data_IF_915164923119
#
_entry.id   IF_915164923119
#
_cell.length_a   1.000
_cell.length_b   1.000
_cell.length_c   1.000
_cell.angle_alpha   90.00
_cell.angle_beta   90.00
_cell.angle_gamma   90.00
#
_symmetry.space_group_name_H-M   'P 1'
#
loop_
_entity.id
_entity.type
_entity.pdbx_description
1 polymer ?
#
# COMPACT_ATOMS: atom_id res chain seq x y z
N UNK A 1 -38.49 -19.32 -30.15
CA UNK A 1 -39.19 -19.98 -29.58
C UNK A 1 -39.56 -19.57 -27.96
N UNK A 2 -38.73 -19.37 -27.21
CA UNK A 2 -39.06 -18.77 -25.53
C UNK A 2 -39.63 -18.03 -25.49
N UNK A 3 -39.83 -16.97 -26.14
CA UNK A 3 -41.03 -15.98 -25.68
C UNK A 3 -42.47 -16.38 -25.61
N UNK A 4 -42.79 -17.41 -26.12
CA UNK A 4 -44.13 -17.68 -26.32
C UNK A 4 -44.79 -18.34 -25.00
N UNK A 5 -44.20 -18.76 -23.90
CA UNK A 5 -44.43 -19.16 -22.82
C UNK A 5 -44.24 -18.53 -21.47
N UNK A 6 -44.70 -18.28 -20.60
CA UNK A 6 -44.86 -17.47 -18.76
C UNK A 6 -43.13 -18.00 -18.60
N UNK A 7 -43.70 -19.17 -18.69
CA UNK A 7 -41.93 -20.12 -17.79
C UNK A 7 -40.31 -19.01 -19.18
N UNK A 8 -40.63 -19.26 -20.03
CA UNK A 8 -39.77 -18.43 -21.54
C UNK A 8 -39.28 -16.90 -20.83
N UNK A 9 -40.47 -16.26 -20.67
CA UNK A 9 -40.04 -14.61 -20.38
C UNK A 9 -39.72 -14.81 -18.99
N UNK A 10 -39.77 -15.45 -17.94
CA UNK A 10 -39.27 -15.29 -16.61
C UNK A 10 -37.84 -15.82 -17.01
N UNK A 11 -37.53 -16.88 -17.32
CA UNK A 11 -35.98 -17.13 -17.77
C UNK A 11 -35.24 -16.32 -18.92
N UNK A 12 -36.06 -15.74 -19.74
CA UNK A 12 -35.22 -14.63 -20.26
C UNK A 12 -35.15 -13.32 -19.66
N UNK A 13 -36.23 -12.90 -18.43
CA UNK A 13 -35.92 -11.46 -17.58
C UNK A 13 -35.12 -12.14 -16.12
N UNK A 14 -35.05 -13.29 -16.27
CA UNK A 14 -33.55 -13.46 -14.76
C UNK A 14 -32.42 -13.39 -15.55
N UNK A 15 -32.32 -14.13 -16.86
CA UNK A 15 -31.05 -14.14 -17.51
C UNK A 15 -30.34 -13.24 -17.35
N UNK A 16 -31.18 -12.48 -17.98
CA UNK A 16 -31.08 -10.44 -18.58
C UNK A 16 -30.56 -10.20 -17.25
N UNK A 17 -31.06 -9.88 -16.20
CA UNK A 17 -30.78 -9.91 -14.95
C UNK A 17 -29.29 -9.73 -14.62
N UNK A 18 -28.91 -11.54 -14.57
CA UNK A 18 -28.52 -12.28 -13.72
C UNK A 18 -26.59 -11.81 -15.18
N UNK A 19 -26.65 -11.65 -16.16
CA UNK A 19 -25.93 -11.31 -16.79
C UNK A 19 -25.62 -9.62 -16.72
N UNK A 20 -26.44 -8.67 -16.90
CA UNK A 20 -26.17 -7.30 -16.48
C UNK A 20 -25.40 -7.52 -14.97
N UNK A 21 -25.92 -7.84 -14.14
CA UNK A 21 -25.21 -7.68 -12.24
C UNK A 21 -24.03 -8.60 -12.57
N UNK A 22 -24.33 -10.01 -12.83
CA UNK A 22 -22.65 -10.54 -13.24
C UNK A 22 -21.61 -10.15 -13.98
N UNK A 23 -21.71 -8.86 -15.00
CA UNK A 23 -21.25 -7.58 -15.90
C UNK A 23 -20.43 -6.86 -14.68
N UNK A 24 -21.45 -6.22 -14.06
CA UNK A 24 -20.74 -5.07 -13.11
C UNK A 24 -20.25 -5.85 -12.12
N UNK A 25 -20.52 -7.07 -11.09
CA UNK A 25 -19.50 -7.83 -10.34
C UNK A 25 -18.39 -7.91 -10.51
N UNK A 26 -17.87 -8.94 -12.12
CA UNK A 26 -16.53 -8.61 -12.71
C UNK A 26 -15.97 -7.44 -12.79
N UNK A 27 -16.88 -6.58 -13.19
CA UNK A 27 -15.71 -5.20 -14.13
C UNK A 27 -15.28 -4.57 -12.01
N UNK A 28 -16.12 -4.52 -11.08
CA UNK A 28 -16.10 -4.22 -9.62
C UNK A 28 -14.94 -4.80 -9.49
N UNK A 29 -14.43 -6.37 -9.46
CA UNK A 29 -13.60 -6.97 -8.54
C UNK A 29 -12.60 -6.51 -9.64
N UNK A 30 -12.39 -6.74 -11.17
CA UNK A 30 -10.56 -6.55 -11.79
C UNK A 30 -10.68 -4.74 -11.51
N UNK A 31 -11.32 -3.68 -11.20
CA UNK A 31 -11.18 -2.31 -11.41
C UNK A 31 -11.17 -2.28 -9.43
N UNK A 32 -11.59 -3.33 -8.26
CA UNK A 32 -10.66 -3.06 -7.31
C UNK A 32 -9.18 -3.65 -7.07
N UNK A 33 -8.89 -5.14 -7.83
CA UNK A 33 -7.62 -5.43 -8.20
C UNK A 33 -6.69 -4.27 -8.35
N UNK A 34 -7.11 -3.70 -9.78
CA UNK A 34 -6.08 -2.98 -10.15
C UNK A 34 -5.76 -1.29 -9.07
N UNK A 35 -7.34 -0.84 -8.04
CA UNK A 35 -6.50 0.20 -7.17
C UNK A 35 -5.74 -0.69 -6.12
N UNK A 36 -6.07 -1.89 -5.94
CA UNK A 36 -5.24 -2.42 -4.86
C UNK A 36 -3.87 -2.19 -5.56
N UNK A 37 -3.08 -2.89 -7.12
CA UNK A 37 -2.16 -3.10 -7.47
C UNK A 37 -1.00 -1.59 -7.70
N UNK A 38 -2.46 -0.66 -7.85
CA UNK A 38 -1.31 1.11 -8.00
C UNK A 38 -1.05 1.58 -6.43
N UNK A 39 -1.80 0.70 -5.51
CA UNK A 39 -1.60 1.49 -4.57
C UNK A 39 -0.41 0.81 -3.56
N UNK A 40 -0.43 -0.23 -3.52
CA UNK A 40 0.67 -1.36 -3.09
C UNK A 40 2.02 -0.51 -3.51
N UNK A 41 2.12 -0.56 -5.08
CA UNK A 41 2.74 0.49 -6.01
C UNK A 41 3.34 1.50 -5.27
N UNK A 42 2.56 2.57 -5.16
CA UNK A 42 2.29 3.60 -4.50
C UNK A 42 3.53 3.74 -3.22
N UNK A 43 3.00 3.08 -2.15
CA UNK A 43 3.33 2.09 -1.02
C UNK A 43 4.88 1.90 -1.06
N UNK A 44 5.48 1.13 -1.80
CA UNK A 44 6.20 0.72 -1.82
C UNK A 44 7.64 2.27 -2.81
N UNK A 45 7.22 2.77 -3.17
CA UNK A 45 7.73 4.14 -3.77
C UNK A 45 8.21 4.84 -2.43
N UNK A 46 7.23 5.37 -2.03
CA UNK A 46 6.91 5.88 -0.31
C UNK A 46 7.43 5.88 0.23
N UNK A 47 7.84 4.17 0.79
CA UNK A 47 9.24 3.41 2.01
C UNK A 47 10.28 3.29 1.48
N UNK A 48 10.29 3.42 0.22
CA UNK A 48 11.80 3.79 -0.23
C UNK A 48 12.05 4.76 -0.79
N UNK A 49 11.27 5.86 -0.40
CA UNK A 49 11.78 7.50 -0.79
C UNK A 49 12.17 7.90 0.89
N UNK A 50 11.05 7.26 1.79
CA UNK A 50 11.68 7.16 3.75
C UNK A 50 12.90 6.62 3.66
N UNK A 51 13.17 5.59 3.75
CA UNK A 51 14.42 5.15 3.43
C UNK A 51 15.77 5.22 3.24
N UNK A 52 15.92 5.97 1.76
CA UNK A 52 16.68 7.00 1.30
C UNK A 52 16.63 8.32 1.95
N UNK A 53 16.03 8.81 2.55
CA UNK A 53 16.09 10.40 3.40
C UNK A 53 16.78 10.02 4.79
N UNK A 54 16.27 8.68 5.37
CA UNK A 54 16.85 8.04 6.59
C UNK A 54 18.51 8.05 6.45
N UNK A 55 18.57 7.49 5.47
CA UNK A 55 20.11 7.34 4.92
C UNK A 55 20.92 8.68 5.13
N UNK A 56 20.26 9.23 4.40
CA UNK A 56 20.70 11.20 3.94
C UNK A 56 20.70 11.69 5.29
N UNK A 57 19.74 11.23 6.12
CA UNK A 57 20.30 11.86 7.77
C UNK A 57 21.62 11.53 8.22
N UNK A 58 21.12 10.12 8.44
CA UNK A 58 22.63 9.00 9.11
C UNK A 58 23.68 9.64 8.46
N UNK A 59 23.74 9.40 7.29
CA UNK A 59 25.25 10.02 6.50
C UNK A 59 25.49 11.44 6.61
N UNK A 60 24.83 12.59 7.00
CA UNK A 60 24.83 13.52 7.31
C UNK A 60 25.79 13.77 8.40
N UNK A 61 24.48 13.00 9.66
CA UNK A 61 24.97 12.71 11.08
C UNK A 61 26.61 12.04 11.04
N UNK A 62 26.92 11.27 10.83
CA UNK A 62 28.29 10.90 10.35
C UNK A 62 29.37 11.76 9.69
N UNK A 63 28.76 13.15 8.70
CA UNK A 63 29.69 13.78 8.42
C UNK A 63 30.15 14.40 9.63
N UNK A 64 28.99 15.23 9.91
CA UNK A 64 29.20 16.36 11.50
C UNK A 64 30.39 15.50 12.52
N UNK A 65 29.61 14.25 13.20
CA UNK A 65 30.63 13.25 13.74
C UNK A 65 32.38 13.16 13.02
N UNK A 66 32.60 13.17 11.59
CA UNK A 66 33.66 13.61 11.33
C UNK A 66 34.40 14.56 11.44
N UNK A 67 33.59 15.79 11.70
CA UNK A 67 33.74 16.91 11.51
C UNK A 67 34.64 17.39 13.33
N UNK A 68 33.68 16.99 14.18
CA UNK A 68 33.61 17.06 15.33
C UNK A 68 34.95 15.74 16.02
N UNK A 69 34.97 14.99 15.33
CA UNK A 69 36.09 14.45 15.69
C UNK A 69 37.09 14.82 15.64
N UNK A 70 37.49 15.19 14.16
CA UNK A 70 38.98 16.09 13.42
C UNK A 70 39.27 17.07 14.45
N UNK A 71 38.35 17.78 14.82
CA UNK A 71 38.88 19.09 15.95
C UNK A 71 39.33 18.13 16.95
N UNK A 72 37.99 17.49 18.02
CA UNK A 72 38.40 16.57 18.90
C UNK A 72 38.97 15.32 19.72
N UNK A 73 39.59 14.70 18.59
CA UNK A 73 39.60 13.30 18.28
C UNK A 73 39.24 12.91 19.70
N UNK A 74 37.89 13.06 20.08
CA UNK A 74 36.77 12.49 21.02
C UNK A 74 36.25 11.04 20.32
N UNK A 75 36.74 9.94 20.90
CA UNK A 75 36.60 8.57 20.79
C UNK A 75 35.06 8.72 20.57
N UNK A 76 34.19 9.10 21.77
CA UNK A 76 32.63 9.17 21.61
C UNK A 76 32.41 9.61 20.26
N UNK A 77 32.61 10.58 19.19
CA UNK A 77 32.88 11.25 18.14
C UNK A 77 33.04 10.29 17.00
N UNK A 78 33.72 9.29 17.40
CA UNK A 78 34.19 8.12 16.00
C UNK A 78 33.52 6.57 16.99
N UNK A 79 32.70 6.97 17.55
CA UNK A 79 31.77 5.32 17.71
C UNK A 79 30.54 6.23 17.29
N UNK A 80 29.98 7.55 16.91
CA UNK A 80 28.74 8.16 16.66
C UNK A 80 28.88 8.11 15.00
N UNK A 81 30.24 8.23 14.54
CA UNK A 81 30.38 8.04 12.86
C UNK A 81 30.36 6.69 12.69
N UNK A 82 30.71 5.40 13.50
CA UNK A 82 30.78 3.96 12.88
C UNK A 82 29.44 3.99 12.96
N UNK A 83 28.99 3.89 14.17
CA UNK A 83 27.40 3.83 14.36
C UNK A 83 26.29 3.97 12.95
N UNK A 84 26.65 5.50 12.81
CA UNK A 84 25.40 6.55 11.47
C UNK A 84 25.97 5.43 10.19
N UNK A 85 27.34 4.82 10.05
CA UNK A 85 27.40 4.55 8.85
C UNK A 85 27.29 3.03 8.74
N UNK A 86 27.01 2.53 9.80
CA UNK A 86 26.34 0.94 9.93
C UNK A 86 25.29 0.88 9.71
N UNK A 87 24.30 2.12 10.07
CA UNK A 87 23.06 2.20 9.48
C UNK A 87 23.15 2.57 8.54
N UNK A 88 23.76 3.65 7.99
CA UNK A 88 23.46 3.87 6.15
C UNK A 88 24.02 2.29 5.71
N UNK A 89 24.35 1.75 5.49
CA UNK A 89 25.29 0.11 4.76
C UNK A 89 23.85 -0.72 5.13
N UNK A 90 23.72 -0.36 6.61
CA UNK A 90 22.17 -1.75 6.71
C UNK A 90 21.18 -1.07 6.09
N UNK A 91 20.60 0.00 6.20
CA UNK A 91 19.32 0.54 5.56
C UNK A 91 19.83 0.24 3.84
N UNK A 92 20.69 0.33 3.04
CA UNK A 92 20.75 0.26 1.82
C UNK A 92 20.69 -1.35 1.58
N UNK A 93 21.33 -2.13 2.43
CA UNK A 93 21.30 -3.31 2.05
C UNK A 93 20.52 -4.09 2.10
N UNK A 94 19.40 -3.95 3.06
CA UNK A 94 18.10 -4.48 3.49
C UNK A 94 16.97 -3.72 2.28
N UNK A 95 16.99 -2.88 1.65
CA UNK A 95 16.72 -2.35 0.25
C UNK A 95 16.31 -3.00 -0.50
N UNK A 96 15.20 -4.45 -0.95
CA UNK A 96 15.52 -5.03 -1.89
C UNK A 96 15.11 -4.85 -3.56
N UNK A 97 15.33 -3.67 -3.70
CA UNK A 97 15.32 -3.15 -4.86
C UNK A 97 15.98 -3.43 -6.18
N UNK A 98 17.40 -2.37 -6.11
CA UNK A 98 18.31 -2.57 -6.98
C UNK A 98 19.90 -2.83 -6.90
N UNK A 99 20.58 -3.94 -6.73
CA UNK A 99 21.84 -4.03 -6.28
C UNK A 99 22.96 -3.41 -6.87
N UNK A 100 22.63 -2.93 -8.21
CA UNK A 100 23.27 -2.28 -9.28
C UNK A 100 23.92 -0.70 -8.70
N UNK A 101 22.51 -0.19 -8.73
CA UNK A 101 21.96 1.05 -8.71
C UNK A 101 23.46 1.78 -6.83
N UNK A 102 22.54 1.08 -6.17
CA UNK A 102 23.04 1.19 -4.76
C UNK A 102 24.59 0.85 -4.43
N UNK A 103 25.29 -0.12 -5.56
CA UNK A 103 26.62 -0.42 -5.44
C UNK A 103 27.21 0.75 -4.99
N UNK A 104 27.06 1.34 -6.22
CA UNK A 104 28.24 2.55 -6.27
C UNK A 104 28.27 3.38 -5.16
N UNK A 105 26.88 3.35 -4.09
CA UNK A 105 26.85 4.29 -3.31
C UNK A 105 27.10 3.76 -1.94
N UNK A 106 27.30 2.24 -2.21
CA UNK A 106 28.08 1.38 -1.17
C UNK A 106 29.36 1.19 -1.03
N UNK A 107 30.09 1.27 -2.42
CA UNK A 107 31.11 1.32 -2.80
C UNK A 107 31.89 2.98 -1.68
N UNK A 108 31.25 3.62 -2.16
CA UNK A 108 31.61 5.32 -1.80
C UNK A 108 31.74 5.10 -0.10
N UNK A 109 30.65 4.47 0.34
CA UNK A 109 30.58 4.87 1.52
C UNK A 109 31.14 4.22 2.35
N UNK A 110 31.97 2.72 1.87
CA UNK A 110 32.99 2.02 2.61
C UNK A 110 34.52 2.97 2.29
N UNK A 111 34.68 3.17 1.06
CA UNK A 111 35.63 4.31 1.18
C UNK A 111 35.78 5.06 2.04
N UNK A 112 34.70 6.00 2.40
CA UNK A 112 34.80 6.93 3.31
C UNK A 112 34.59 6.65 4.53
N UNK A 113 34.03 5.49 5.00
CA UNK A 113 34.84 4.50 6.52
C UNK A 113 36.27 4.42 6.74
N UNK A 114 36.56 3.67 5.25
CA UNK A 114 38.00 3.45 5.94
C UNK A 114 38.70 4.51 5.88
N UNK A 115 38.69 5.63 5.11
CA UNK A 115 39.71 6.61 5.18
C UNK A 115 39.24 7.23 6.71
N UNK A 116 38.05 7.53 7.33
CA UNK A 116 37.61 7.69 8.97
C UNK A 116 38.71 7.08 9.29
N UNK A 117 38.67 5.70 9.20
CA UNK A 117 39.91 5.03 9.70
C UNK A 117 41.08 4.76 10.00
N UNK A 118 41.77 5.24 8.81
CA UNK A 118 42.96 5.81 8.63
C UNK A 118 43.21 7.18 9.69
N UNK A 119 42.24 7.99 9.43
CA UNK A 119 42.89 9.18 10.43
C UNK A 119 42.56 8.90 11.65
N UNK A 120 41.50 7.77 12.03
CA UNK A 120 42.02 7.07 13.52
C UNK A 120 42.83 6.72 14.10
N UNK A 121 43.40 6.04 13.04
CA UNK A 121 44.69 5.19 13.37
C UNK A 121 45.69 6.62 13.13
N UNK A 122 46.09 7.01 12.15
CA UNK A 122 47.37 8.11 12.27
C UNK A 122 46.99 8.79 13.63
N UNK A 123 46.03 8.96 14.23
CA UNK A 123 45.95 10.14 15.52
C UNK A 123 46.17 9.24 16.14
N UNK A 124 45.78 8.00 16.32
CA UNK A 124 46.92 7.18 17.63
C UNK A 124 48.06 6.75 17.75
N UNK A 125 48.34 6.35 16.62
CA UNK A 125 50.25 6.56 16.38
C UNK A 125 50.63 8.14 16.39
N UNK A 126 50.04 9.04 16.08
CA UNK A 126 50.68 10.56 16.91
C UNK A 126 50.77 10.53 18.41
N UNK A 127 49.29 10.09 19.01
CA UNK A 127 49.66 10.16 20.27
C UNK A 127 50.45 9.24 21.21
N UNK A 128 50.79 8.18 20.94
CA UNK A 128 51.98 7.20 21.02
C UNK A 128 53.07 8.03 20.80
N UNK A 129 53.48 8.45 19.77
CA UNK A 129 54.62 9.30 19.63
C UNK A 129 54.96 10.11 20.08
N UNK A 130 54.05 11.31 20.50
CA UNK A 130 54.42 12.22 21.35
C UNK A 130 54.56 11.80 22.52
N UNK A 131 53.02 10.93 22.77
CA UNK A 131 52.83 10.91 24.93
C UNK A 131 54.16 10.07 25.23
N UNK A 132 54.49 8.93 24.43
CA UNK A 132 55.62 8.07 24.91
C UNK A 132 56.88 8.53 23.98
N UNK A 133 57.26 8.05 22.69
CA UNK A 133 58.60 8.05 22.25
C UNK A 133 58.87 9.39 22.55
N UNK A 134 58.58 10.23 22.05
CA UNK A 134 59.12 11.67 22.06
C UNK A 134 59.19 12.27 23.71
N UNK A 135 58.30 12.04 24.26
CA UNK A 135 58.48 12.07 25.97
C UNK A 135 59.54 11.57 26.12
N UNK A 136 59.57 10.35 26.06
CA UNK A 136 60.61 9.33 26.97
C UNK A 136 62.52 9.82 26.47
N UNK A 137 62.21 9.76 24.79
CA UNK A 137 63.25 10.21 24.08
C UNK A 137 64.42 11.46 24.94
N UNK A 138 63.27 12.74 24.80
CA UNK A 138 64.20 13.82 25.81
C UNK A 138 64.37 13.08 27.37
N UNK A 139 64.04 12.79 27.99
CA UNK A 139 64.14 12.84 28.90
C UNK A 139 65.85 11.48 29.04
N UNK A 140 65.61 10.81 28.17
CA UNK A 140 67.15 9.54 27.85
C UNK A 140 67.63 10.55 27.70
N UNK A 141 67.79 11.36 26.43
CA UNK A 141 68.74 12.30 26.19
C UNK A 141 69.70 13.32 26.83
N UNK A 142 68.77 13.68 27.95
CA UNK A 142 69.17 14.71 28.80
C UNK A 142 69.85 14.04 29.62
N UNK A 143 69.00 12.99 30.02
CA UNK A 143 70.81 11.94 31.03
C UNK A 143 71.73 11.99 29.92
N UNK A 144 71.91 10.95 29.22
CA UNK A 144 73.13 10.83 28.44
C UNK A 144 73.68 12.26 28.13
N UNK A 145 73.55 13.60 27.81
CA UNK A 145 73.89 14.73 28.41
C UNK A 145 74.68 15.15 29.55
N UNK A 146 73.58 14.53 30.20
CA UNK A 146 74.30 14.81 32.13
C UNK A 146 75.30 13.96 32.18
N UNK A 147 75.15 12.87 32.03
CA UNK A 147 76.56 11.73 31.79
C UNK A 147 77.79 12.18 30.90
N UNK A 148 77.72 12.63 29.94
CA UNK A 148 78.79 12.97 29.31
C UNK A 148 79.04 14.13 29.56
N UNK A 149 78.51 15.27 30.18
CA UNK A 149 79.02 16.54 31.13
C UNK A 149 79.90 15.37 32.14
N UNK A 150 79.88 14.80 32.89
CA UNK A 150 79.94 14.65 34.30
C UNK A 150 81.07 14.03 33.91
N UNK A 151 81.66 13.40 32.80
CA UNK A 151 82.41 12.80 32.16
C UNK A 151 83.55 13.68 31.76
N UNK A 152 83.15 14.50 31.09
CA UNK A 152 84.35 15.86 30.30
C UNK A 152 84.83 16.71 31.74
N UNK A 153 84.05 16.66 33.14
CA UNK A 153 84.18 17.28 34.09
C UNK A 153 85.25 16.61 34.53
N UNK A 154 85.34 15.23 35.07
CA UNK A 154 85.98 14.19 35.15
C UNK A 154 87.20 13.93 34.47
N UNK A 155 87.28 14.40 33.06
CA UNK A 155 88.41 14.58 32.43
C UNK A 155 88.53 16.10 32.02
N UNK A 156 88.54 17.13 32.91
CA UNK A 156 88.90 18.44 33.17
C UNK A 156 88.62 19.78 31.65
N UNK A 157 88.11 18.73 30.93
CA UNK A 157 87.13 19.11 29.29
C UNK A 157 86.02 20.65 29.93
N UNK A 158 86.83 21.54 30.71
CA UNK A 158 85.87 22.65 30.83
C UNK A 158 84.75 23.04 29.30
N UNK A 159 85.17 22.99 28.37
CA UNK A 159 84.41 23.59 27.29
C UNK A 159 83.25 22.62 26.52
N UNK A 160 83.54 21.58 26.79
CA UNK A 160 82.54 20.35 26.97
C UNK A 160 81.34 20.61 28.00
N UNK A 161 82.03 20.65 29.50
CA UNK A 161 80.90 21.24 30.30
C UNK A 161 79.90 22.17 29.51
N UNK A 162 80.92 23.40 29.21
CA UNK A 162 80.00 24.66 28.60
C UNK A 162 79.23 24.05 27.58
N UNK A 163 79.73 23.62 26.52
CA UNK A 163 78.33 23.11 25.62
C UNK A 163 77.57 22.23 25.83
N UNK A 164 77.68 21.06 26.98
CA UNK A 164 76.76 19.95 27.47
C UNK A 164 75.40 20.73 28.17
N UNK A 165 76.15 22.02 28.86
CA UNK A 165 75.06 23.26 29.38
C UNK A 165 73.76 23.41 28.48
N UNK A 166 74.71 24.36 27.18
CA UNK A 166 74.29 24.92 25.92
C UNK A 166 73.21 24.14 25.55
N UNK A 167 73.90 22.92 25.19
CA UNK A 167 73.19 21.25 24.95
C UNK A 167 71.66 21.40 25.53
N UNK A 168 71.92 21.26 26.54
CA UNK A 168 70.24 20.47 27.56
C UNK A 168 69.54 22.57 27.45
N UNK A 169 70.17 23.74 27.83
CA UNK A 169 69.14 24.42 27.75
C UNK A 169 68.39 24.59 26.31
N UNK A 170 68.85 23.53 25.53
CA UNK A 170 68.21 24.26 23.77
C UNK A 170 67.66 22.87 23.61
N UNK A 171 67.49 21.72 24.07
CA UNK A 171 66.96 20.08 24.30
C UNK A 171 65.40 21.04 24.87
N UNK A 172 65.27 21.38 26.26
CA UNK A 172 63.98 22.04 26.91
C UNK A 172 63.60 23.29 25.69
N UNK A 173 64.16 23.88 25.05
CA UNK A 173 63.70 24.91 24.08
C UNK A 173 63.37 23.82 22.70
N UNK A 174 63.57 23.01 22.26
CA UNK A 174 63.49 21.88 21.23
C UNK A 174 62.04 21.23 21.37
N UNK A 175 61.49 20.74 22.97
CA UNK A 175 60.39 20.29 23.86
C UNK A 175 59.50 21.09 23.83
N UNK A 176 59.42 22.56 24.17
CA UNK A 176 58.43 23.73 24.00
C UNK A 176 57.94 24.11 22.50
N UNK A 177 59.22 24.46 21.33
CA UNK A 177 58.57 24.34 20.26
C UNK A 177 58.05 23.61 19.64
N UNK A 178 58.26 22.39 20.31
CA UNK A 178 57.67 20.88 19.39
C UNK A 178 56.22 21.00 20.12
N UNK A 179 56.05 20.90 21.22
CA UNK A 179 54.48 21.15 21.46
C UNK A 179 53.46 22.29 21.32
N UNK A 180 54.52 23.93 20.96
CA UNK A 180 53.93 23.85 20.14
C UNK A 180 53.17 23.65 18.93
N UNK A 181 53.93 23.24 18.16
CA UNK A 181 53.88 22.78 17.00
C UNK A 181 52.70 21.50 16.80
N UNK A 182 52.72 20.74 17.62
CA UNK A 182 51.87 19.64 18.09
C UNK A 182 50.21 19.74 18.18
N UNK A 183 50.45 21.08 18.65
CA UNK A 183 49.23 22.05 19.20
C UNK A 183 48.60 23.09 17.82
N UNK A 184 49.06 23.15 16.83
CA UNK A 184 49.19 24.40 15.98
C UNK A 184 49.04 23.52 14.54
N UNK A 185 49.62 22.71 14.57
CA UNK A 185 50.34 21.45 13.12
C UNK A 185 50.38 22.85 12.25
N UNK A 186 51.39 23.71 12.46
CA UNK A 186 51.64 24.95 11.26
C UNK A 186 53.09 24.62 10.85
N UNK A 187 52.87 24.92 9.58
CA UNK A 187 53.72 24.61 8.49
C UNK A 187 55.44 25.37 9.57
N UNK A 188 55.28 27.73 10.04
CA UNK A 188 55.43 27.59 10.56
C UNK A 188 56.21 27.61 11.84
N UNK A 189 55.61 26.59 12.75
CA UNK A 189 56.28 25.71 13.53
C UNK A 189 56.73 24.47 13.38
N UNK A 190 56.15 24.05 12.63
CA UNK A 190 57.56 22.59 11.74
C UNK A 190 58.74 23.29 11.73
N UNK A 191 58.73 24.08 11.24
CA UNK A 191 59.86 24.81 10.60
C UNK A 191 61.23 25.41 12.73
N UNK A 192 60.47 25.88 13.13
CA UNK A 192 60.67 26.59 14.87
C UNK A 192 61.40 25.00 15.21
N UNK A 193 60.58 23.84 14.89
CA UNK A 193 61.23 23.06 15.37
C UNK A 193 62.37 22.31 14.90
N UNK A 194 62.45 21.85 13.40
CA UNK A 194 63.29 21.56 12.29
C UNK A 194 64.90 22.76 12.40
N UNK A 195 64.58 23.90 13.00
CA UNK A 195 65.97 24.68 13.63
C UNK A 195 66.15 24.33 14.66
N UNK A 196 65.34 23.74 15.59
CA UNK A 196 65.95 23.78 17.52
C UNK A 196 66.90 22.42 17.37
N UNK A 197 66.61 21.57 16.31
CA UNK A 197 67.04 20.46 16.18
C UNK A 197 68.32 20.77 15.71
N UNK A 198 68.44 21.41 14.51
CA UNK A 198 69.99 21.80 13.74
C UNK A 198 70.80 22.77 14.74
N UNK A 199 70.42 23.05 15.89
CA UNK A 199 70.96 23.93 16.88
C UNK A 199 71.53 23.04 17.31
N UNK A 200 71.27 21.77 18.34
CA UNK A 200 70.97 20.41 18.69
C UNK A 200 72.64 20.24 17.82
N UNK A 201 72.11 20.10 16.56
CA UNK A 201 73.83 19.05 16.14
C UNK A 201 74.60 20.26 15.68
N UNK A 202 74.47 21.48 15.28
CA UNK A 202 75.55 22.49 15.67
C UNK A 202 76.60 22.72 17.01
N UNK A 203 75.70 21.94 18.02
CA UNK A 203 76.17 22.37 19.54
C UNK A 203 77.23 20.71 19.79
N UNK A 204 76.60 19.34 18.92
CA UNK A 204 77.60 18.64 18.72
C UNK A 204 78.47 18.79 18.08
N UNK A 205 78.33 19.06 17.09
CA UNK A 205 79.23 19.44 16.21
C UNK A 205 80.87 20.31 16.87
N UNK A 206 80.53 20.95 17.58
CA UNK A 206 80.88 21.97 18.45
C UNK A 206 81.54 21.28 19.37
N UNK A 207 81.54 20.62 20.50
CA UNK A 207 81.56 19.21 21.09
C UNK A 207 82.46 18.03 20.45
N UNK A 208 82.36 17.95 19.33
CA UNK A 208 83.04 17.09 18.68
C UNK A 208 85.04 17.07 18.70
N UNK A 209 85.35 18.80 18.54
CA UNK A 209 86.25 19.03 18.46
C UNK A 209 87.22 18.85 19.56
N UNK A 210 86.39 19.24 20.81
CA UNK A 210 86.84 18.99 22.48
C UNK A 210 87.05 17.45 23.34
N UNK A 211 86.89 16.54 21.95
CA UNK A 211 87.12 15.21 22.69
C UNK A 211 88.42 14.69 22.48
N UNK A 212 88.91 14.58 24.05
CA UNK A 212 90.42 13.99 23.76
C UNK A 212 90.45 12.68 24.36
N UNK A 213 89.16 11.82 24.96
CA UNK A 213 89.68 10.58 25.53
C UNK A 213 88.44 9.27 24.47
N UNK A 214 88.93 7.97 25.07
CA UNK A 214 88.10 7.32 24.24
C UNK A 214 86.85 7.38 24.80
N UNK A 215 86.75 6.84 26.05
CA UNK A 215 84.88 7.50 26.83
C UNK A 215 84.50 8.16 26.66
N UNK A 216 84.93 9.56 26.31
CA UNK A 216 84.02 10.76 25.66
C UNK A 216 83.69 10.36 24.32
N UNK A 217 84.43 9.65 23.11
CA UNK A 217 84.60 9.76 22.10
C UNK A 217 82.95 8.26 21.85
N UNK A 218 83.03 7.29 22.57
CA UNK A 218 82.32 6.43 22.82
C UNK A 218 80.44 7.12 23.12
N UNK A 219 81.04 7.63 24.18
CA UNK A 219 79.56 8.25 24.68
C UNK A 219 78.71 9.62 24.17
N UNK A 220 79.69 10.63 23.45
CA UNK A 220 79.65 10.88 22.31
C UNK A 220 78.95 10.69 20.89
N UNK A 221 79.33 9.49 20.79
CA UNK A 221 78.32 9.17 19.45
C UNK A 221 77.29 7.98 19.92
N UNK A 222 77.40 7.53 20.81
CA UNK A 222 75.75 7.33 21.61
C UNK A 222 75.00 8.64 21.54
N UNK A 223 75.21 9.34 21.85
CA UNK A 223 74.09 10.53 22.20
C UNK A 223 73.94 11.04 20.64
N UNK A 224 75.27 11.38 19.42
CA UNK A 224 74.40 11.44 18.14
C UNK A 224 73.88 10.76 17.55
N UNK A 225 73.61 9.38 17.46
CA UNK A 225 72.79 8.16 17.10
C UNK A 225 71.37 8.18 17.49
N UNK A 226 71.48 9.06 19.01
CA UNK A 226 70.45 9.42 19.75
C UNK A 226 69.36 10.36 19.46
N UNK A 227 70.15 11.45 19.13
CA UNK A 227 69.59 12.77 18.22
C UNK A 227 69.10 12.78 16.93
N UNK A 228 69.79 11.69 16.67
CA UNK A 228 69.71 11.02 14.68
C UNK A 228 68.09 10.49 15.01
N UNK A 229 68.25 9.32 15.72
CA UNK A 229 66.95 8.89 16.12
C UNK A 229 65.38 9.81 16.60
N UNK A 230 65.67 10.54 17.46
CA UNK A 230 64.81 11.69 18.13
C UNK A 230 64.14 12.53 16.85
N UNK A 231 65.23 12.93 16.14
CA UNK A 231 64.74 14.06 14.63
C UNK A 231 63.71 12.92 14.22
N UNK A 232 64.65 11.49 13.68
CA UNK A 232 63.50 10.87 13.50
C UNK A 232 62.33 10.31 13.92
N UNK A 233 61.99 10.43 15.14
CA UNK A 233 60.72 10.31 15.56
C UNK A 233 60.15 11.37 15.26
N UNK A 234 60.70 12.77 15.30
CA UNK A 234 59.39 13.73 15.33
C UNK A 234 59.32 14.30 14.03
N UNK A 235 59.62 13.64 13.04
CA UNK A 235 59.53 13.65 11.49
C UNK A 235 58.70 12.48 11.31
N UNK A 236 58.35 11.05 11.96
CA UNK A 236 57.24 10.33 12.06
C UNK A 236 55.93 11.27 12.35
N UNK A 237 56.11 11.74 13.75
CA UNK A 237 54.66 12.77 14.06
C UNK A 237 54.38 13.67 13.37
N UNK A 238 55.62 14.53 12.32
CA UNK A 238 54.90 15.32 11.01
C UNK A 238 54.34 14.70 10.37
N UNK A 239 54.54 13.34 9.51
CA UNK A 239 54.53 12.61 8.91
C UNK A 239 52.43 12.33 9.51
N UNK A 240 52.40 11.74 10.53
CA UNK A 240 50.81 11.54 10.99
C UNK A 240 50.39 12.68 11.06
N UNK A 241 50.63 13.78 11.41
CA UNK A 241 49.70 15.08 11.30
C UNK A 241 49.70 15.04 9.63
N UNK A 242 50.61 16.09 8.63
CA UNK A 242 50.35 15.95 7.34
C UNK A 242 49.65 15.39 6.67
N UNK A 243 49.66 13.56 7.19
CA UNK A 243 49.21 13.12 5.98
C UNK A 243 47.53 12.72 6.64
N UNK A 244 46.98 13.32 7.62
CA UNK A 244 45.60 13.74 7.41
C UNK A 244 44.84 14.22 6.67
N UNK A 245 45.13 15.43 6.41
CA UNK A 245 44.71 16.64 5.56
C UNK A 245 44.39 16.34 4.09
N UNK A 246 44.90 15.84 3.31
CA UNK A 246 44.87 14.83 2.33
C UNK A 246 43.65 14.10 2.62
N UNK A 247 43.34 13.11 3.15
CA UNK A 247 42.62 12.34 3.56
C UNK A 247 40.84 12.90 4.39
N UNK A 248 41.37 14.05 4.79
CA UNK A 248 39.83 14.64 5.54
C UNK A 248 39.11 15.76 4.09
N UNK A 249 40.25 16.18 3.22
CA UNK A 249 40.16 16.62 2.25
C UNK A 249 39.53 15.72 1.09
N UNK A 250 39.69 14.60 0.59
CA UNK A 250 39.28 13.79 -0.29
C UNK A 250 37.70 13.19 0.73
N UNK A 251 37.57 13.12 1.87
CA UNK A 251 36.90 12.72 2.32
C UNK A 251 35.34 14.03 2.17
N UNK A 252 35.87 15.24 2.23
CA UNK A 252 35.16 16.55 2.06
C UNK A 252 34.72 16.37 0.87
N UNK A 253 35.02 15.77 -0.68
CA UNK A 253 35.08 15.57 -1.74
C UNK A 253 33.70 14.30 -1.86
N UNK A 254 34.07 13.38 -1.33
CA UNK A 254 33.23 12.38 -1.00
C UNK A 254 31.82 12.50 -0.36
N UNK A 255 32.10 13.20 0.75
CA UNK A 255 30.73 13.63 1.27
C UNK A 255 29.57 14.15 0.64
N UNK A 256 30.49 15.45 -0.02
CA UNK A 256 29.77 16.36 -1.33
C UNK A 256 29.09 15.17 -2.39
N UNK A 257 29.80 14.60 -3.61
CA UNK A 257 29.32 13.16 -4.03
C UNK A 257 28.08 12.18 -3.34
N UNK A 258 28.32 11.78 -2.33
CA UNK A 258 27.80 10.91 -1.86
C UNK A 258 25.96 11.29 -1.68
N UNK A 259 26.27 12.90 -0.74
CA UNK A 259 25.12 13.60 -0.68
C UNK A 259 24.08 13.81 -2.15
N UNK A 260 25.21 14.20 -3.23
CA UNK A 260 24.45 14.44 -4.20
C UNK A 260 23.80 12.80 -5.18
N UNK A 261 24.44 12.10 -5.21
CA UNK A 261 23.47 10.80 -5.58
C UNK A 261 22.80 10.12 -4.40
N UNK A 262 22.60 10.67 -3.28
CA UNK A 262 21.35 10.70 -2.33
C UNK A 262 20.32 11.69 -2.41
N UNK A 263 20.52 12.41 -3.07
CA UNK A 263 19.50 13.84 -3.59
C UNK A 263 19.44 13.13 -4.52
N UNK A 264 19.65 12.42 -5.77
CA UNK A 264 19.39 12.56 -7.53
C UNK A 264 18.45 10.94 -7.06
N UNK A 265 18.81 10.11 -6.07
CA UNK A 265 17.85 8.77 -5.96
C UNK A 265 16.66 9.01 -5.46
N UNK A 266 16.51 10.25 -4.79
CA UNK A 266 15.53 10.33 -3.68
C UNK A 266 14.74 11.38 -4.71
N UNK A 267 14.99 12.10 -5.64
CA UNK A 267 14.41 13.00 -6.44
C UNK A 267 13.76 12.12 -7.48
N UNK A 268 14.47 10.97 -7.82
CA UNK A 268 13.87 10.02 -9.40
C UNK A 268 12.92 8.95 -8.83
N UNK A 269 12.92 8.81 -7.16
CA UNK A 269 11.87 8.15 -6.47
C UNK A 269 10.56 8.68 -6.21
N UNK A 270 11.01 10.09 -5.65
CA UNK A 270 9.45 11.05 -6.10
C UNK A 270 9.15 10.98 -7.01
N UNK A 271 9.82 11.47 -7.97
CA UNK A 271 9.14 11.94 -9.61
C UNK A 271 8.01 10.00 -10.04
N UNK A 272 9.20 9.40 -9.59
CA UNK A 272 8.10 7.98 -9.76
C UNK A 272 7.06 8.01 -8.87
N UNK A 273 7.05 8.59 -7.69
CA UNK A 273 5.49 8.16 -6.85
C UNK A 273 4.79 9.52 -6.97
N UNK A 274 5.13 10.89 -7.57
CA UNK A 274 3.75 11.75 -7.74
C UNK A 274 3.84 11.48 -9.40
N UNK A 275 4.16 10.83 -10.10
CA UNK A 275 3.73 10.37 -11.18
C UNK A 275 2.83 8.99 -11.59
N UNK A 276 3.08 7.77 -10.55
CA UNK A 276 2.16 6.97 -10.42
C UNK A 276 0.70 7.79 -9.60
N UNK A 277 1.21 8.38 -8.45
CA UNK A 277 0.06 8.79 -7.76
C UNK A 277 -0.92 9.57 -8.58
N UNK A 278 -0.64 10.16 -9.39
CA UNK A 278 -1.61 11.36 -10.63
C UNK A 278 -1.95 10.52 -11.21
N UNK A 279 -1.58 9.45 -11.73
CA UNK A 279 -1.85 8.48 -13.14
C UNK A 279 -3.00 7.45 -12.37
N UNK A 280 -2.55 6.92 -10.84
CA UNK A 280 -3.69 5.92 -9.92
C UNK A 280 -4.68 6.91 -9.62
N UNK A 281 -4.76 8.10 -9.37
CA UNK A 281 -6.07 8.62 -9.02
C UNK A 281 -6.94 8.92 -10.19
N UNK A 282 -6.13 9.31 -11.35
CA UNK A 282 -6.75 9.83 -12.90
C UNK A 282 -8.03 8.50 -12.77
N UNK A 283 -7.08 7.18 -13.08
CA UNK A 283 -7.91 5.93 -13.66
C UNK A 283 -8.74 5.11 -12.40
N UNK A 284 -8.38 5.37 -11.06
CA UNK A 284 -9.12 5.14 -10.02
C UNK A 284 -10.64 5.81 -10.50
N UNK A 285 -10.67 7.12 -10.71
CA UNK A 285 -11.76 7.83 -10.61
C UNK A 285 -12.15 7.86 -12.04
N UNK A 286 -11.43 7.45 -12.88
CA UNK A 286 -12.06 6.67 -14.37
C UNK A 286 -12.91 5.35 -14.02
N UNK A 287 -12.33 4.26 -12.96
CA UNK A 287 -13.32 3.22 -12.59
C UNK A 287 -14.25 3.18 -11.88
N UNK A 288 -14.03 4.31 -10.89
CA UNK A 288 -15.07 4.66 -10.36
C UNK A 288 -16.64 5.21 -11.66
N UNK A 289 -16.11 6.14 -12.04
CA UNK A 289 -17.04 6.31 -12.80
C UNK A 289 -17.90 6.13 -14.01
N UNK A 290 -17.38 4.93 -14.19
CA UNK A 290 -17.95 3.73 -15.14
C UNK A 290 -18.29 2.49 -14.31
N UNK A 291 -18.24 2.25 -13.06
CA UNK A 291 -19.22 1.71 -12.29
C UNK A 291 -20.56 2.40 -11.67
N UNK A 292 -20.22 3.65 -11.58
CA UNK A 292 -21.37 4.60 -11.36
C UNK A 292 -22.28 3.97 -12.67
N UNK A 293 -21.76 4.30 -13.67
CA UNK A 293 -22.37 4.29 -15.23
C UNK A 293 -23.17 2.65 -15.25
N UNK A 294 -21.96 1.69 -15.30
CA UNK A 294 -22.95 0.08 -15.31
C UNK A 294 -23.66 0.04 -14.47
N UNK A 295 -24.02 0.26 -12.76
CA UNK A 295 -24.66 0.18 -11.93
C UNK A 295 -25.60 1.01 -12.37
N UNK A 296 -26.01 2.33 -12.54
CA UNK A 296 -26.61 2.86 -13.36
C UNK A 296 -27.73 2.41 -14.60
N UNK A 297 -26.61 1.66 -15.51
CA UNK A 297 -26.93 1.02 -16.53
C UNK A 297 -28.46 -0.11 -15.93
N UNK A 298 -27.42 -1.07 -15.12
CA UNK A 298 -27.83 -2.28 -14.30
C UNK A 298 -29.43 -2.08 -13.65
N UNK A 299 -29.31 -0.73 -13.51
CA UNK A 299 -30.59 -0.82 -12.39
C UNK A 299 -31.74 -0.20 -13.53
N UNK A 300 -31.13 0.49 -14.18
CA UNK A 300 -32.36 0.62 -15.51
C UNK A 300 -33.35 -0.42 -15.94
N UNK A 301 -32.00 -1.28 -16.61
CA UNK A 301 -32.58 -2.65 -16.82
C UNK A 301 -33.13 -3.06 -15.83
N UNK A 302 -32.90 -3.42 -15.07
CA UNK A 302 -33.51 -4.39 -13.77
C UNK A 302 -34.91 -3.54 -13.42
N UNK A 303 -35.50 -2.07 -13.46
CA UNK A 303 -36.81 -1.46 -13.83
C UNK A 303 -37.27 -1.86 -14.88
N UNK A 304 -36.54 -1.50 -15.89
CA UNK A 304 -37.40 -2.20 -17.41
C UNK A 304 -38.16 -3.47 -17.92
N UNK A 305 -37.11 -4.22 -17.43
CA UNK A 305 -37.73 -6.23 -17.23
C UNK A 305 -38.48 -5.97 -15.70
N UNK A 306 -38.67 -5.90 -14.77
CA UNK A 306 -39.74 -5.76 -13.66
C UNK A 306 -41.04 -4.92 -14.21
N UNK A 307 -40.93 -3.73 -15.32
CA UNK A 307 -42.73 -3.33 -15.81
C UNK A 307 -42.48 -4.31 -16.91
N UNK A 308 -41.92 -4.94 -17.54
CA UNK A 308 -41.96 -5.62 -18.76
C UNK A 308 -42.93 -7.14 -18.18
N UNK A 309 -42.04 -7.52 -16.87
CA UNK A 309 -42.89 -8.66 -16.32
C UNK A 309 -44.36 -8.30 -15.89
N UNK A 310 -44.58 -7.17 -14.89
CA UNK A 310 -46.03 -6.80 -14.66
C UNK A 310 -47.11 -6.85 -15.48
N UNK A 311 -46.40 -6.11 -16.97
CA UNK A 311 -47.60 -6.01 -18.34
C UNK A 311 -47.30 -7.04 -18.89
N UNK A 312 -46.51 -8.03 -18.78
CA UNK A 312 -46.52 -9.45 -19.22
C UNK A 312 -47.28 -10.49 -19.05
N UNK A 313 -47.45 -10.90 -17.93
CA UNK A 313 -47.61 -11.43 -17.26
C UNK A 313 -49.28 -11.55 -16.38
N UNK A 314 -48.26 -10.25 -14.89
CA UNK A 314 -49.30 -10.08 -13.99
C UNK A 314 -50.65 -8.91 -14.37
N UNK A 315 -50.60 -8.47 -15.08
CA UNK A 315 -51.99 -7.64 -15.49
C UNK A 315 -53.00 -8.49 -16.54
N UNK A 316 -52.34 -9.14 -17.61
CA UNK A 316 -53.26 -10.22 -17.67
C UNK A 316 -54.05 -11.37 -17.04
N UNK A 317 -53.28 -11.96 -16.14
CA UNK A 317 -53.54 -12.59 -14.90
C UNK A 317 -54.61 -11.96 -13.83
N UNK A 318 -54.79 -10.63 -13.37
CA UNK A 318 -55.37 -10.16 -13.16
C UNK A 318 -56.68 -9.39 -14.08
N UNK A 319 -56.80 -9.30 -15.21
CA UNK A 319 -58.16 -9.21 -16.11
C UNK A 319 -58.59 -10.84 -16.17
N UNK A 320 -57.84 -11.62 -16.52
CA UNK A 320 -58.50 -13.14 -16.05
C UNK A 320 -59.54 -13.49 -15.17
N UNK A 321 -58.59 -12.71 -14.19
CA UNK A 321 -58.93 -13.20 -12.44
C UNK A 321 -60.40 -12.89 -12.30
N UNK A 322 -60.44 -11.09 -12.25
CA UNK A 322 -61.71 -10.35 -12.71
C UNK A 322 -62.98 -10.76 -13.45
N UNK A 323 -62.49 -11.22 -14.46
CA UNK A 323 -63.37 -12.11 -15.43
C UNK A 323 -63.74 -13.07 -15.03
N UNK A 324 -63.16 -14.54 -13.86
CA UNK A 324 -63.34 -14.94 -13.78
C UNK A 324 -64.64 -14.69 -12.59
N UNK A 325 -64.40 -14.27 -11.96
CA UNK A 325 -64.85 -13.31 -10.52
C UNK A 325 -66.52 -13.04 -11.16
N UNK A 326 -66.51 -12.28 -12.07
CA UNK A 326 -67.95 -12.12 -12.66
C UNK A 326 -68.67 -13.68 -13.33
N UNK A 327 -67.56 -14.36 -13.71
CA UNK A 327 -68.50 -15.21 -14.33
C UNK A 327 -69.29 -15.97 -12.65
N UNK A 328 -68.43 -16.54 -11.93
CA UNK A 328 -68.80 -17.11 -10.49
C UNK A 328 -70.08 -16.09 -10.04
N UNK A 329 -70.06 -14.69 -9.91
CA UNK A 329 -71.17 -14.73 -9.61
C UNK A 329 -72.83 -14.76 -10.77
N UNK A 330 -72.44 -15.70 -11.52
CA UNK A 330 -73.73 -16.23 -12.43
C UNK A 330 -73.60 -15.35 -13.76
N UNK A 331 -72.84 -14.05 -14.31
CA UNK A 331 -73.04 -13.39 -15.45
C UNK A 331 -72.41 -14.64 -16.42
N UNK A 332 -72.89 -15.20 -17.17
CA UNK A 332 -72.58 -15.88 -18.30
C UNK A 332 -72.36 -15.27 -19.54
N UNK A 333 -72.43 -14.22 -19.63
CA UNK A 333 -72.16 -13.29 -20.53
C UNK A 333 -70.50 -12.31 -20.79
N UNK A 334 -69.95 -12.84 -19.96
CA UNK A 334 -68.35 -12.60 -19.68
C UNK A 334 -67.81 -13.00 -20.77
N UNK A 335 -67.05 -11.76 -21.23
CA UNK A 335 -65.92 -12.54 -23.12
C UNK A 335 -64.31 -12.49 -22.27
N UNK A 336 -64.13 -13.92 -22.18
CA UNK A 336 -62.86 -14.68 -21.63
C UNK A 336 -61.70 -14.24 -23.12
N UNK A 337 -61.63 -13.78 -23.74
CA UNK A 337 -61.14 -12.90 -24.24
C UNK A 337 -59.85 -11.93 -23.74
N UNK A 338 -58.50 -13.14 -24.37
CA UNK A 338 -57.18 -12.84 -23.78
C UNK A 338 -56.30 -12.81 -25.00
N UNK A 339 -55.98 -11.81 -25.43
CA UNK A 339 -54.85 -11.49 -26.68
C UNK A 339 -53.35 -12.30 -26.71
N UNK A 340 -53.23 -13.14 -25.31
CA UNK A 340 -52.13 -13.60 -25.20
C UNK A 340 -52.04 -14.78 -25.60
N UNK A 341 -50.83 -15.23 -26.56
CA UNK A 341 -50.93 -16.72 -26.92
C UNK A 341 -50.09 -18.41 -25.46
N UNK A 342 -49.89 -17.70 -24.58
CA UNK A 342 -49.15 -18.61 -24.06
C UNK A 342 -50.11 -19.16 -23.18
N UNK A 343 -49.84 -19.43 -21.61
CA UNK A 343 -50.70 -20.62 -20.94
C UNK A 343 -51.86 -19.81 -20.28
N UNK A 344 -51.47 -18.05 -19.72
CA UNK A 344 -52.90 -17.39 -19.45
C UNK A 344 -54.01 -17.21 -21.34
N UNK A 345 -53.86 -17.22 -22.25
CA UNK A 345 -54.32 -17.12 -23.51
C UNK A 345 -54.64 -19.02 -23.41
N UNK A 346 -54.32 -19.97 -23.51
CA UNK A 346 -55.27 -21.32 -23.13
C UNK A 346 -56.17 -21.24 -22.09
N UNK A 347 -55.75 -20.85 -20.83
CA UNK A 347 -56.81 -20.38 -19.65
C UNK A 347 -57.90 -20.20 -20.09
N UNK A 348 -57.76 -18.61 -20.86
CA UNK A 348 -58.72 -17.94 -21.02
C UNK A 348 -60.00 -18.26 -22.26
N UNK A 349 -59.27 -19.44 -23.00
CA UNK A 349 -60.09 -20.05 -23.82
C UNK A 349 -60.68 -21.06 -23.71
N UNK A 350 -60.00 -22.13 -22.56
CA UNK A 350 -60.85 -23.16 -21.71
C UNK A 350 -61.91 -22.72 -20.95
N UNK A 351 -61.98 -21.27 -20.31
CA UNK A 351 -63.22 -20.71 -19.50
C UNK A 351 -64.17 -20.49 -20.76
N UNK A 352 -64.07 -19.55 -22.07
CA UNK A 352 -65.05 -18.93 -23.15
C UNK A 352 -65.45 -20.14 -23.81
N UNK A 353 -64.83 -21.72 -23.63
CA UNK A 353 -65.82 -22.86 -23.77
C UNK A 353 -66.40 -23.03 -22.46
N UNK A 354 -66.56 -22.94 -21.50
CA UNK A 354 -67.11 -23.50 -20.79
C UNK A 354 -68.35 -22.49 -20.53
N UNK A 355 -67.95 -21.23 -20.58
CA UNK A 355 -69.30 -20.59 -20.30
C UNK A 355 -70.36 -20.22 -21.53
N UNK A 356 -69.57 -21.06 -22.45
CA UNK A 356 -70.65 -21.45 -24.05
C UNK A 356 -71.47 -22.66 -24.04
N UNK A 357 -70.52 -23.63 -23.24
CA UNK A 357 -71.37 -24.47 -22.70
C UNK A 357 -72.58 -24.57 -21.72
N UNK A 358 -72.03 -24.04 -20.88
CA UNK A 358 -73.23 -23.49 -19.75
C UNK A 358 -74.55 -22.82 -20.50
N UNK A 359 -74.08 -21.59 -21.17
CA UNK A 359 -75.27 -20.98 -22.05
C UNK A 359 -75.89 -21.69 -22.70
N UNK A 360 -75.71 -22.30 -23.53
CA UNK A 360 -76.29 -23.61 -24.02
C UNK A 360 -77.35 -24.50 -23.22
N UNK A 361 -76.52 -25.09 -21.76
CA UNK A 361 -77.19 -25.69 -20.95
C UNK A 361 -78.46 -25.02 -20.74
N UNK A 362 -77.93 -23.60 -19.94
CA UNK A 362 -79.15 -22.63 -19.22
C UNK A 362 -80.40 -22.48 -20.28
N UNK A 363 -79.78 -22.34 -21.75
CA UNK A 363 -81.11 -22.03 -23.05
C UNK A 363 -81.59 -23.39 -22.83
N UNK A 364 -80.99 -24.38 -22.72
CA UNK A 364 -81.58 -25.89 -22.68
C UNK A 364 -82.97 -25.71 -21.43
N UNK A 365 -82.59 -25.01 -20.20
CA UNK A 365 -83.14 -25.62 -19.15
C UNK A 365 -84.65 -24.22 -19.18
N UNK A 366 -84.42 -23.56 -19.70
CA UNK A 366 -85.45 -22.43 -20.12
C UNK A 366 -86.20 -22.87 -21.32
N UNK A 367 -85.88 -23.20 -22.24
CA UNK A 367 -86.76 -23.98 -23.05
C UNK A 367 -87.59 -25.34 -22.38
N UNK A 368 -87.19 -26.56 -21.62
CA UNK A 368 -88.07 -26.88 -20.81
C UNK A 368 -89.18 -26.87 -19.96
N UNK A 369 -88.35 -25.76 -19.08
CA UNK A 369 -89.01 -24.95 -18.38
C UNK A 369 -90.58 -24.17 -19.29
N UNK A 370 -90.34 -23.15 -19.98
CA UNK A 370 -91.32 -22.67 -21.23
C UNK A 370 -92.36 -24.08 -21.68
N UNK A 371 -91.49 -25.28 -22.39
CA UNK A 371 -92.54 -26.30 -22.72
C UNK A 371 -93.61 -26.72 -21.16
N UNK A 372 -92.64 -26.75 -20.25
CA UNK A 372 -93.77 -27.44 -18.69
C UNK A 372 -94.49 -26.31 -18.25
N UNK A 373 -94.17 -25.27 -18.83
CA UNK A 373 -95.19 -24.20 -18.59
C UNK A 373 -96.30 -23.81 -19.97
N UNK A 374 -96.00 -24.10 -20.60
CA UNK A 374 -97.00 -24.84 -21.43
C UNK A 374 -97.66 -25.78 -21.44
N UNK A 375 -97.25 -26.94 -20.67
CA UNK A 375 -97.90 -28.30 -21.10
C UNK A 375 -98.98 -27.95 -19.45
N UNK A 376 -98.48 -27.32 -18.32
CA UNK A 376 -99.45 -26.43 -17.12
C UNK A 376 -100.41 -25.63 -17.53
N UNK A 377 -100.12 -24.99 -18.49
CA UNK A 377 -101.40 -23.95 -19.15
C UNK A 377 -102.67 -24.75 -20.06
N UNK A 378 -101.72 -25.65 -20.78
CA UNK A 378 -102.55 -27.22 -21.40
C UNK A 378 -103.35 -27.55 -20.58
N UNK A 379 -103.14 -28.23 -19.60
CA UNK A 379 -103.66 -29.00 -18.41
C UNK A 379 -104.24 -28.42 -17.82
N UNK A 380 -104.45 -27.27 -17.06
CA UNK A 380 -105.47 -26.30 -16.97
C UNK A 380 -106.29 -26.14 -17.53
N UNK A 381 -106.23 -26.48 -18.45
CA UNK A 381 -106.98 -25.97 -20.24
C UNK A 381 -108.58 -27.21 -19.76
N UNK A 382 -107.54 -28.26 -20.33
CA UNK A 382 -108.43 -29.65 -20.18
C UNK A 382 -108.94 -29.82 -19.01
N UNK A 383 -108.23 -29.23 -18.12
CA UNK A 383 -109.00 -29.94 -16.59
C UNK A 383 -110.22 -28.93 -16.30
N UNK A 384 -110.50 -28.09 -16.97
CA UNK A 384 -111.58 -27.25 -17.40
C UNK A 384 -112.45 -26.97 -18.42
N UNK A 385 -111.98 -27.79 -19.44
CA UNK A 385 -112.91 -28.56 -19.84
C UNK A 385 -113.78 -29.83 -19.81
N UNK A 386 -112.91 -30.39 -18.76
CA UNK A 386 -113.47 -31.84 -18.00
C UNK A 386 -114.13 -31.34 -17.16
N UNK A 387 -114.06 -30.28 -15.98
CA UNK A 387 -115.06 -29.83 -15.64
C UNK A 387 -116.53 -29.46 -16.42
N UNK A 388 -116.10 -28.89 -17.19
CA UNK A 388 -117.34 -28.35 -18.08
C UNK A 388 -117.91 -29.62 -18.57
N UNK A 389 -117.40 -30.73 -18.96
CA UNK A 389 -118.36 -31.76 -19.42
C UNK A 389 -118.78 -32.45 -18.36
N UNK A 390 -118.06 -32.22 -17.05
CA UNK A 390 -118.84 -33.12 -15.89
C UNK A 390 -120.23 -32.50 -15.66
N UNK A 391 -120.28 -30.98 -15.75
CA UNK A 391 -121.16 -30.66 -15.54
C UNK A 391 -122.31 -30.45 -16.48
N UNK A 392 -122.10 -30.78 -17.88
CA UNK A 392 -122.96 -30.92 -18.63
C UNK A 392 -123.37 -32.55 -18.88
N UNK A 393 -122.33 -32.94 -18.49
CA UNK A 393 -122.97 -34.70 -17.82
C UNK A 393 -124.25 -35.06 -17.27
N UNK A 394 -124.19 -33.86 -15.59
CA UNK A 394 -124.43 -33.73 -14.71
C UNK A 394 -125.80 -33.39 -14.70
N UNK A 395 -126.14 -32.38 -16.12
CA UNK A 395 -127.47 -31.54 -16.25
C UNK A 395 -128.09 -32.71 -17.35
N UNK A 396 -127.51 -33.50 -17.91
CA UNK A 396 -127.94 -34.67 -19.15
C UNK A 396 -128.56 -36.04 -17.65
N UNK A 397 -128.03 -36.03 -16.87
CA UNK A 397 -128.20 -37.08 -15.98
C UNK A 397 -129.56 -36.20 -15.22
N UNK A 398 -129.28 -34.76 -14.52
CA UNK A 398 -130.99 -34.56 -14.32
C UNK A 398 -132.08 -34.31 -15.32
N UNK A 399 -131.72 -34.62 -16.46
CA UNK A 399 -132.98 -34.58 -17.29
C UNK A 399 -133.55 -36.20 -17.91
N UNK A 400 -132.50 -37.31 -18.00
CA UNK A 400 -132.66 -37.88 -17.54
C UNK A 400 -133.15 -38.69 -16.57
N UNK A 401 -133.16 -37.80 -15.21
CA UNK A 401 -134.53 -38.35 -14.28
C UNK A 401 -135.20 -37.66 -13.72
N UNK A 402 -135.46 -36.70 -14.69
CA UNK A 402 -136.51 -35.69 -14.87
C UNK A 402 -137.84 -36.75 -15.68
N UNK A 403 -136.66 -36.96 -16.97
CA UNK A 403 -137.38 -38.43 -17.98
C UNK A 403 -138.18 -39.39 -16.83
N UNK A 404 -137.35 -39.85 -16.64
CA UNK A 404 -137.59 -41.27 -15.40
C UNK A 404 -138.96 -40.95 -14.44
N UNK A 405 -138.44 -39.88 -13.79
CA UNK A 405 -139.84 -39.28 -13.17
C UNK A 405 -141.45 -38.93 -14.01
N UNK A 406 -141.08 -38.69 -14.77
CA UNK A 406 -142.07 -38.42 -16.12
C UNK A 406 -142.83 -39.69 -16.65
N UNK A 407 -141.65 -40.71 -16.92
CA UNK A 407 -142.40 -42.04 -16.71
C UNK A 407 -142.41 -42.94 -16.20
N UNK A 408 -141.79 -42.43 -14.93
CA UNK A 408 -142.91 -43.07 -13.56
C UNK A 408 -144.37 -42.28 -13.26
N UNK A 409 -144.52 -41.22 -13.52
CA UNK A 409 -145.70 -40.62 -13.17
C UNK A 409 -146.74 -40.85 -14.69
N UNK A 410 -146.42 -41.23 -15.69
CA UNK A 410 -146.88 -41.70 -16.76
C UNK A 410 -147.83 -42.94 -16.75
N UNK A 411 -147.13 -44.64 -15.88
CA UNK A 411 -147.29 -45.37 -15.39
C UNK A 411 -148.22 -45.21 -14.30
N UNK A 412 -147.81 -44.26 -13.36
CA UNK A 412 -149.12 -44.39 -12.22
C UNK A 412 -150.68 -43.80 -12.89
N UNK A 413 -150.48 -43.23 -13.63
CA UNK A 413 -151.65 -42.76 -14.11
C UNK A 413 -152.59 -43.66 -15.02
N UNK A 414 -151.90 -45.35 -15.56
CA UNK A 414 -152.46 -45.98 -15.85
C UNK A 414 -152.76 -47.49 -15.24
N UNK A 415 -152.89 -47.43 -13.39
CA UNK A 415 -153.66 -48.14 -12.54
C UNK A 415 -154.69 -47.74 -11.56
#
# INVERSE_FOLDING_TARGET
>A
MVLKTIKGRIILIISVMLVFFGVTVIFNIFSLIKSNDGLESYTVFSDRTAVISQVEINFFNASLALKDYVVSYDNQMAKSFLQSISYVKDAISNSTGEASELQNLIDKINIYESSFNSIVQLNNEKERLINQDFSNMYIELSQYIAEFKDLAQKNFVSTLVFYSDSFLQSLDSLVEVSSTYFQSKSQGDKNSVLAAFNQLDSYLLTMQYGITTDDLKQKFAEIQEFVTQFKNTFEKIVQAIESQDPIIQEMEQLRVEILNLLEEQRAQLKEQQDTLGSRFIKENNRSILLTIILTVIAFVVAIITVIYLIRSITKPLLELRNKINQFKEGDLTVDFQVKSKDEIGQMALALSEMSKELRNSMGSIRQASDKVQESSVNLTKTSQESRENSEELKRQMDTIQTYAEETAGNVEEVT
#
